data_IF_036787561713
#
_entry.id   IF_036787561713
#
_cell.length_a   1.000
_cell.length_b   1.000
_cell.length_c   1.000
_cell.angle_alpha   90.00
_cell.angle_beta   90.00
_cell.angle_gamma   90.00
#
_symmetry.space_group_name_H-M   'P 1'
#
loop_
_entity.id
_entity.type
_entity.pdbx_description
1 polymer ?
#
# COMPACT_ATOMS: atom_id res chain seq x y z
N UNK A 1 -4.74 20.09 8.85
CA UNK A 1 -5.13 18.99 9.42
C UNK A 1 -4.89 17.70 9.27
N UNK A 2 -4.20 16.99 8.67
CA UNK A 2 -3.73 15.80 8.42
C UNK A 2 -2.26 15.98 9.65
N UNK A 3 -1.22 16.82 9.20
CA UNK A 3 -0.34 17.53 9.85
C UNK A 3 -0.50 17.29 11.65
N UNK A 4 -1.55 17.08 12.00
CA UNK A 4 -2.19 17.61 13.27
C UNK A 4 -2.00 15.73 13.45
N UNK A 5 -3.11 14.96 12.97
CA UNK A 5 -2.87 14.17 13.49
C UNK A 5 -2.27 13.10 13.03
N UNK A 6 -0.70 13.73 12.13
CA UNK A 6 0.28 13.06 12.28
C UNK A 6 1.10 12.65 13.51
N UNK A 7 1.19 13.70 13.95
CA UNK A 7 1.95 14.79 14.76
C UNK A 7 1.20 14.07 16.20
N UNK A 8 0.05 13.60 16.61
CA UNK A 8 -0.90 13.26 17.36
C UNK A 8 -1.43 11.79 17.38
N UNK A 9 -0.92 11.27 16.85
CA UNK A 9 -1.38 9.79 16.42
C UNK A 9 -0.14 9.05 15.40
N UNK A 10 -0.12 8.11 15.90
CA UNK A 10 0.99 6.65 15.65
C UNK A 10 0.54 6.42 14.27
N UNK A 11 0.12 7.27 12.56
CA UNK A 11 -0.44 7.27 11.54
C UNK A 11 1.14 6.94 10.92
N UNK A 12 1.08 5.76 10.43
CA UNK A 12 2.47 5.24 9.82
C UNK A 12 1.87 5.80 8.14
N UNK A 13 0.43 5.68 7.74
CA UNK A 13 0.56 5.99 6.15
C UNK A 13 -1.04 6.47 5.72
N UNK A 14 -1.66 7.28 4.73
CA UNK A 14 -2.83 7.77 4.62
C UNK A 14 -2.73 7.46 2.84
N UNK A 15 -4.08 7.08 2.82
CA UNK A 15 -4.94 6.35 1.49
C UNK A 15 -5.58 7.15 0.99
N UNK A 16 -5.74 7.87 0.18
CA UNK A 16 -6.41 8.88 -0.64
C UNK A 16 -6.89 10.65 0.08
N UNK A 17 -5.60 11.19 0.77
CA UNK A 17 -6.11 12.55 1.75
C UNK A 17 -6.87 13.41 0.72
N UNK A 18 -6.72 13.22 -0.42
CA UNK A 18 -7.75 14.27 -1.17
C UNK A 18 -7.82 13.85 -2.14
N UNK A 19 -9.00 14.56 -3.06
CA UNK A 19 -9.87 14.46 -4.27
C UNK A 19 -8.67 13.77 -5.45
N UNK A 20 -9.20 12.89 -6.01
CA UNK A 20 -8.47 12.80 -7.20
C UNK A 20 -7.72 13.83 -8.87
N UNK A 21 -8.52 15.01 -8.30
CA UNK A 21 -8.26 15.79 -9.00
C UNK A 21 -7.43 16.96 -8.64
N UNK A 22 -6.62 16.73 -7.20
CA UNK A 22 -6.21 17.54 -6.28
C UNK A 22 -5.20 17.76 -6.17
N UNK A 23 -4.38 17.15 -7.61
CA UNK A 23 -2.71 17.41 -7.57
C UNK A 23 -1.84 18.00 -6.77
N UNK A 24 -2.35 19.36 -6.16
CA UNK A 24 -1.29 20.39 -5.15
C UNK A 24 -1.80 19.90 -3.69
N UNK A 25 -2.89 19.51 -3.40
CA UNK A 25 -2.94 19.11 -2.09
C UNK A 25 -2.00 18.17 -1.72
N UNK A 26 -2.01 16.76 -2.83
CA UNK A 26 -1.27 15.44 -2.91
C UNK A 26 0.33 15.75 -2.47
N UNK A 27 0.97 16.50 -3.67
CA UNK A 27 2.38 16.77 -3.41
C UNK A 27 2.55 17.80 -2.44
N UNK A 28 1.58 18.82 -2.03
CA UNK A 28 2.04 19.80 -0.47
C UNK A 28 2.15 18.45 0.61
N UNK A 29 0.88 17.61 0.64
CA UNK A 29 0.84 16.62 1.84
C UNK A 29 2.13 16.08 1.98
N UNK A 30 2.69 15.30 0.50
CA UNK A 30 3.27 14.41 0.36
C UNK A 30 5.21 14.80 0.85
N UNK A 31 5.56 16.45 0.87
CA UNK A 31 6.45 16.95 1.39
C UNK A 31 6.31 17.59 2.11
N UNK A 32 5.36 17.41 2.94
CA UNK A 32 5.62 18.24 4.47
C UNK A 32 5.69 16.27 5.45
N UNK A 33 5.21 15.42 4.58
CA UNK A 33 5.22 13.97 6.25
C UNK A 33 6.22 13.20 5.56
N UNK A 34 7.02 12.40 6.41
CA UNK A 34 7.80 10.93 6.07
C UNK A 34 7.07 9.94 6.07
N UNK A 35 5.54 9.74 6.20
CA UNK A 35 4.84 8.79 6.43
C UNK A 35 4.39 8.14 4.77
N UNK A 36 3.65 6.75 4.62
CA UNK A 36 3.18 6.59 3.15
C UNK A 36 1.84 7.23 3.03
N UNK A 37 2.19 7.96 1.65
CA UNK A 37 0.65 8.49 1.02
C UNK A 37 0.57 7.43 -0.20
N UNK A 38 -0.49 6.75 0.35
CA UNK A 38 -0.91 5.76 -0.81
C UNK A 38 -1.81 6.54 -1.89
N UNK A 39 -1.20 6.19 -3.31
CA UNK A 39 -2.75 6.56 -4.52
C UNK A 39 -3.45 5.27 -4.60
N UNK A 40 -4.68 5.39 -4.32
CA UNK A 40 -5.38 4.38 -4.72
C UNK A 40 -6.14 5.47 -6.33
N UNK A 41 -7.17 6.59 -5.94
CA UNK A 41 -8.06 7.33 -6.31
C UNK A 41 -7.58 8.06 -7.80
N UNK A 42 -6.21 8.71 -7.19
CA UNK A 42 -5.15 9.62 -7.83
C UNK A 42 -5.10 9.02 -9.09
N UNK A 43 -4.63 7.75 -9.42
CA UNK A 43 -3.68 7.03 -10.27
C UNK A 43 -4.13 5.65 -10.37
N UNK A 44 -5.70 5.10 -10.03
CA UNK A 44 -6.22 4.12 -10.45
C UNK A 44 -5.49 2.84 -11.29
N UNK A 45 -3.98 2.44 -11.12
CA UNK A 45 -3.37 1.60 -11.52
C UNK A 45 -2.70 1.73 -12.97
N UNK A 46 -3.02 3.02 -13.14
CA UNK A 46 -2.87 3.60 -14.98
C UNK A 46 -1.58 4.28 -14.69
N UNK A 47 -0.72 3.44 -15.90
CA UNK A 47 1.12 3.89 -16.00
C UNK A 47 0.84 5.47 -16.50
N UNK A 48 0.35 5.72 -16.77
CA UNK A 48 0.47 7.50 -17.10
C UNK A 48 0.34 8.20 -15.83
N UNK A 49 -0.89 8.05 -15.18
CA UNK A 49 -0.77 8.58 -14.01
C UNK A 49 -0.10 8.27 -12.94
N UNK A 50 0.89 7.17 -12.92
CA UNK A 50 1.36 7.00 -11.93
C UNK A 50 2.92 7.74 -12.33
N UNK A 51 3.08 7.85 -13.88
CA UNK A 51 4.32 8.87 -14.43
C UNK A 51 3.80 9.99 -13.74
N UNK A 52 2.94 10.60 -13.71
CA UNK A 52 2.56 11.72 -13.62
C UNK A 52 2.93 12.24 -12.18
N UNK A 53 2.47 11.16 -11.23
CA UNK A 53 2.01 11.32 -9.76
C UNK A 53 3.59 11.31 -9.58
N UNK A 54 4.77 10.33 -10.12
CA UNK A 54 6.26 9.88 -9.80
C UNK A 54 7.04 11.26 -9.83
N UNK A 55 6.43 12.10 -11.70
CA UNK A 55 7.36 13.25 -11.82
C UNK A 55 6.70 14.30 -10.64
N UNK A 56 5.82 14.38 -10.37
CA UNK A 56 4.70 15.53 -9.45
C UNK A 56 5.13 15.24 -7.91
N UNK A 57 5.72 13.99 -7.59
CA UNK A 57 6.14 13.61 -5.70
C UNK A 57 4.87 13.71 -5.16
N UNK A 58 3.48 13.57 -6.12
CA UNK A 58 2.63 13.69 -5.24
C UNK A 58 1.91 12.42 -4.62
N UNK A 59 2.34 11.02 -4.68
CA UNK A 59 2.54 10.63 -3.83
C UNK A 59 3.96 9.68 -3.64
N UNK A 60 4.06 8.60 -2.67
CA UNK A 60 4.96 7.71 -2.54
C UNK A 60 4.75 6.33 -2.21
N UNK A 61 3.49 5.66 -2.20
CA UNK A 61 3.23 4.54 -2.68
C UNK A 61 2.22 4.74 -3.71
N UNK A 62 1.99 3.16 -3.90
CA UNK A 62 1.03 2.92 -5.33
C UNK A 62 0.65 1.66 -4.65
N UNK A 63 -0.89 1.81 -4.65
CA UNK A 63 -1.92 0.58 -4.75
C UNK A 63 -1.36 -0.22 -5.95
N UNK A 64 -0.41 -1.16 -6.18
CA UNK A 64 0.01 -1.93 -7.34
C UNK A 64 -0.05 -2.91 -7.68
N UNK A 65 -0.45 -3.19 -8.82
CA UNK A 65 -0.24 -4.87 -9.53
C UNK A 65 1.07 -4.05 -10.23
N UNK A 66 2.76 -4.44 -9.54
CA UNK A 66 3.95 -4.41 -10.44
C UNK A 66 4.42 -2.74 -10.79
N UNK A 67 5.66 -2.47 -9.92
CA UNK A 67 6.90 -1.36 -10.33
C UNK A 67 7.50 -0.78 -9.15
N UNK A 68 9.08 -0.31 -9.35
CA UNK A 68 9.69 0.26 -8.36
C UNK A 68 9.36 0.83 -7.17
N UNK A 69 8.22 1.30 -6.79
CA UNK A 69 7.63 1.84 -6.07
C UNK A 69 7.52 1.29 -4.15
N UNK A 70 7.33 1.32 -3.74
CA UNK A 70 6.51 0.86 -1.89
C UNK A 70 5.31 0.64 -2.90
N UNK A 71 4.98 -0.55 -2.86
CA UNK A 71 3.60 -1.36 -3.53
C UNK A 71 2.43 -1.92 -2.42
N UNK A 72 1.94 -1.46 -2.02
CA UNK A 72 0.50 -1.91 -0.92
C UNK A 72 -0.27 -3.14 -2.07
N UNK A 73 -0.97 -4.21 -1.80
CA UNK A 73 -1.05 -4.91 -2.50
C UNK A 73 -2.79 -4.73 -1.59
N UNK A 74 -3.87 -4.55 -2.52
CA UNK A 74 -5.18 -4.18 -1.57
C UNK A 74 -6.39 -5.22 -2.35
N UNK A 75 -7.07 -6.10 -0.82
CA UNK A 75 -8.20 -6.54 -1.91
C UNK A 75 -9.45 -5.87 -1.98
N UNK A 76 -10.18 -5.84 -2.66
CA UNK A 76 -11.53 -4.84 -3.10
C UNK A 76 -12.66 -4.83 -1.99
N UNK A 77 -13.42 -4.66 -2.34
CA UNK A 77 -14.76 -4.92 -0.86
C UNK A 77 -15.80 -5.91 -1.33
N UNK A 78 -15.82 -6.29 -2.31
CA UNK A 78 -16.44 -7.70 -2.83
C UNK A 78 -15.96 -8.79 -3.07
N UNK A 79 -14.71 -8.96 -2.50
CA UNK A 79 -14.36 -10.62 -2.91
C UNK A 79 -15.03 -11.44 -2.79
N UNK A 80 -14.69 -12.54 -3.52
CA UNK A 80 -15.11 -14.27 -3.22
C UNK A 80 -14.05 -14.35 -2.47
N UNK A 81 -14.32 -16.06 -2.03
CA UNK A 81 -13.33 -16.53 -1.39
C UNK A 81 -11.52 -17.31 -1.80
N UNK A 82 -11.16 -16.17 -2.94
CA UNK A 82 -9.77 -16.18 -3.79
C UNK A 82 -9.10 -15.88 -3.10
N UNK A 83 -7.91 -16.49 -2.55
CA UNK A 83 -6.81 -15.93 -1.73
C UNK A 83 -5.75 -15.76 -2.75
N UNK A 84 -5.93 -15.54 -3.99
CA UNK A 84 -4.65 -14.95 -4.96
C UNK A 84 -4.32 -14.09 -4.55
N UNK A 85 -4.33 -12.97 -3.68
CA UNK A 85 -3.85 -11.91 -3.48
C UNK A 85 -2.64 -11.96 -2.10
N UNK A 86 -2.86 -13.49 -1.25
CA UNK A 86 -1.92 -13.85 -0.99
C UNK A 86 -0.83 -14.18 -1.11
N UNK A 87 -0.74 -15.01 -2.64
CA UNK A 87 0.49 -15.42 -3.17
C UNK A 87 0.79 -14.37 -4.01
N UNK A 88 0.44 -13.31 -4.32
CA UNK A 88 0.57 -12.01 -5.24
C UNK A 88 1.57 -11.00 -4.16
N UNK A 89 1.55 -10.87 -3.07
CA UNK A 89 2.06 -9.93 -1.99
C UNK A 89 3.76 -11.16 -1.94
N UNK A 90 3.73 -12.08 -1.92
CA UNK A 90 4.49 -13.10 -1.61
C UNK A 90 5.46 -13.21 -2.80
N UNK A 91 4.72 -13.10 -4.16
CA UNK A 91 5.27 -13.31 -5.36
C UNK A 91 6.15 -11.93 -6.12
N UNK A 92 5.20 -11.10 -5.32
CA UNK A 92 5.87 -9.55 -6.09
C UNK A 92 7.34 -9.00 -4.69
N UNK A 93 7.10 -9.72 -3.78
CA UNK A 93 7.91 -9.08 -2.87
C UNK A 93 7.66 -7.67 -1.90
N UNK A 94 6.15 -7.59 -1.92
CA UNK A 94 6.13 -6.00 -1.56
C UNK A 94 5.20 -5.67 -0.44
N UNK A 95 5.72 -6.92 0.38
CA UNK A 95 5.87 -6.51 1.60
C UNK A 95 4.47 -5.98 2.73
N UNK A 96 3.50 -5.28 1.69
CA UNK A 96 2.11 -5.20 2.41
C UNK A 96 1.13 -5.51 1.78
N UNK A 97 0.07 -5.60 2.23
CA UNK A 97 -0.92 -6.42 2.13
C UNK A 97 -2.26 -5.48 2.86
N UNK A 98 -3.61 -4.70 1.99
CA UNK A 98 -4.53 -4.60 3.31
C UNK A 98 -5.63 -5.34 2.14
N UNK A 99 -6.23 -6.38 3.35
CA UNK A 99 -7.41 -7.07 3.25
C UNK A 99 -8.73 -6.95 3.67
N UNK A 100 -8.85 -6.08 4.30
CA UNK A 100 -10.14 -5.61 5.33
C UNK A 100 -9.37 -6.59 6.75
N UNK A 101 -10.57 -6.05 7.57
CA UNK A 101 -10.97 -6.84 8.72
C UNK A 101 -11.06 -8.19 8.87
N UNK A 102 -10.12 -8.88 10.06
CA UNK A 102 -9.55 -10.23 10.18
C UNK A 102 -11.68 -11.13 10.56
N UNK A 103 -12.57 -10.53 10.46
CA UNK A 103 -13.85 -11.25 10.42
C UNK A 103 -14.11 -11.79 9.02
N UNK A 104 -13.75 -11.62 8.06
CA UNK A 104 -14.29 -11.44 6.93
C UNK A 104 -13.45 -12.79 5.47
N UNK A 105 -12.11 -12.63 5.87
CA UNK A 105 -10.93 -12.70 5.05
C UNK A 105 -10.03 -13.55 5.35
N UNK A 106 -10.75 -15.14 6.13
CA UNK A 106 -10.31 -15.75 6.59
C UNK A 106 -9.50 -17.04 5.70
N UNK A 107 -9.75 -17.29 4.36
CA UNK A 107 -9.32 -18.14 3.35
C UNK A 107 -7.79 -17.62 3.40
N UNK A 108 -7.43 -15.99 3.11
CA UNK A 108 -7.09 -15.28 2.72
C UNK A 108 -5.59 -15.17 4.22
N UNK A 109 -6.06 -14.70 5.19
CA UNK A 109 -5.32 -15.30 6.26
C UNK A 109 -4.65 -16.62 6.42
N UNK A 110 -5.13 -17.71 5.97
CA UNK A 110 -5.18 -19.00 6.04
C UNK A 110 -3.83 -18.82 4.91
N UNK A 111 -4.62 -19.10 4.12
CA UNK A 111 -3.16 -19.12 2.98
C UNK A 111 -2.10 -18.27 3.25
N UNK A 112 -1.62 -17.14 4.28
CA UNK A 112 -0.35 -16.04 4.17
C UNK A 112 0.10 -17.35 5.07
N UNK A 113 -0.40 -17.74 5.92
CA UNK A 113 0.24 -18.90 7.23
C UNK A 113 0.59 -19.83 6.65
N UNK A 114 -0.20 -20.57 5.48
CA UNK A 114 0.76 -21.45 4.50
C UNK A 114 1.85 -21.42 4.19
N UNK A 115 1.91 -20.69 3.00
CA UNK A 115 3.10 -19.60 2.54
C UNK A 115 4.13 -19.42 3.30
N UNK A 116 3.92 -18.91 4.84
CA UNK A 116 5.30 -18.86 5.43
C UNK A 116 5.62 -20.22 5.74
N UNK A 117 4.68 -21.09 6.25
CA UNK A 117 4.88 -22.29 6.41
C UNK A 117 6.18 -22.93 5.60
N UNK A 118 5.72 -23.27 4.46
CA UNK A 118 6.30 -23.59 3.18
C UNK A 118 7.94 -22.92 3.31
N UNK A 119 7.82 -21.70 3.44
CA UNK A 119 9.27 -20.63 3.34
C UNK A 119 10.18 -21.43 4.15
N UNK A 120 9.92 -21.20 5.03
CA UNK A 120 10.13 -21.54 6.73
C UNK A 120 11.28 -20.29 7.06
N UNK A 121 12.82 -20.62 7.22
CA UNK A 121 13.98 -19.77 7.15
C UNK A 121 13.97 -18.91 6.24
N UNK A 122 13.46 -18.79 4.76
CA UNK A 122 13.70 -18.59 3.90
C UNK A 122 12.56 -17.04 3.64
N UNK A 123 11.42 -16.90 4.63
CA UNK A 123 11.07 -15.97 5.03
C UNK A 123 11.02 -14.75 6.07
N UNK A 124 11.33 -13.54 5.51
CA UNK A 124 11.68 -12.76 6.47
C UNK A 124 10.55 -11.64 6.30
N UNK A 125 10.38 -11.42 7.72
CA UNK A 125 9.35 -10.06 8.09
C UNK A 125 9.76 -9.10 7.75
N UNK A 126 9.56 -7.90 7.08
CA UNK A 126 9.91 -6.73 6.92
C UNK A 126 10.23 -5.78 7.93
N UNK A 127 8.51 -6.07 8.21
CA UNK A 127 8.49 -4.93 9.44
C UNK A 127 8.69 -3.04 9.16
N UNK A 128 9.61 -2.52 9.90
CA UNK A 128 9.82 -1.23 9.62
C UNK A 128 10.70 -0.30 8.36
N UNK A 129 11.41 -2.30 7.98
CA UNK A 129 12.47 -1.94 6.76
C UNK A 129 11.92 -1.23 5.36
N UNK A 130 10.38 -1.72 5.35
CA UNK A 130 9.50 -0.95 3.88
C UNK A 130 9.55 0.30 3.98
N UNK A 131 9.98 1.07 4.89
CA UNK A 131 10.08 2.75 4.85
C UNK A 131 11.22 3.63 4.58
N UNK A 132 11.52 3.33 3.00
CA UNK A 132 12.51 3.61 2.32
C UNK A 132 11.59 5.40 2.15
N UNK A 133 12.28 6.52 2.74
CA UNK A 133 12.04 7.78 2.05
C UNK A 133 12.81 8.12 0.87
N UNK A 134 12.66 8.79 0.22
CA UNK A 134 13.29 9.03 -1.00
C UNK A 134 14.17 9.69 -0.82
#
# INVERSE_FOLDING_TARGET
>A
MYNGLIKDSPIIFIENPYDQNDWYGWTSLTSQTDIQIVGDDLIVTNPKLIQIAAHNQSCNCLLLKSNSWSTLVSQRSSETEDCFVANLVFGLCTGEIKTGAPSRSECLYFQLFQIKEELGSNAEYIGDKLRKPF
#
